data_IF_142354984088
#
_entry.id   IF_142354984088
#
_cell.length_a   1.000
_cell.length_b   1.000
_cell.length_c   1.000
_cell.angle_alpha   90.00
_cell.angle_beta   90.00
_cell.angle_gamma   90.00
#
_symmetry.space_group_name_H-M   'P 1'
#
loop_
_entity.id
_entity.type
_entity.pdbx_description
1 polymer ?
#
# COMPACT_ATOMS: atom_id res chain seq x y z
N UNK A 1 -44.14 -20.43 -7.19
CA UNK A 1 -43.40 -21.00 -8.21
C UNK A 1 -42.01 -19.69 -7.56
N UNK A 2 -40.93 -20.32 -7.40
CA UNK A 2 -39.46 -19.95 -7.52
C UNK A 2 -38.94 -20.27 -8.27
N UNK A 3 -38.48 -19.01 -9.28
CA UNK A 3 -37.77 -19.55 -10.26
C UNK A 3 -36.54 -19.80 -10.05
N UNK A 4 -35.76 -20.37 -10.97
CA UNK A 4 -34.92 -21.65 -10.80
C UNK A 4 -33.29 -20.83 -10.93
N UNK A 5 -32.67 -21.18 -9.84
CA UNK A 5 -31.50 -20.63 -10.22
C UNK A 5 -30.46 -20.85 -11.06
N UNK A 6 -29.98 -19.54 -11.69
CA UNK A 6 -29.34 -19.85 -12.82
C UNK A 6 -27.92 -20.99 -12.90
N UNK A 7 -27.55 -21.86 -13.38
CA UNK A 7 -26.44 -22.89 -13.19
C UNK A 7 -25.19 -22.23 -13.19
N UNK A 8 -24.96 -20.98 -13.45
CA UNK A 8 -23.48 -20.41 -13.37
C UNK A 8 -23.24 -20.05 -11.62
N UNK A 9 -24.00 -19.85 -10.66
CA UNK A 9 -24.50 -19.22 -9.58
C UNK A 9 -24.90 -20.50 -8.31
N UNK A 10 -24.63 -20.43 -7.32
CA UNK A 10 -24.63 -21.40 -6.26
C UNK A 10 -24.40 -20.31 -4.76
N UNK A 11 -25.81 -20.84 -3.90
CA UNK A 11 -26.03 -20.34 -2.73
C UNK A 11 -25.02 -21.17 -2.03
N UNK A 12 -24.52 -19.75 -1.53
CA UNK A 12 -23.66 -20.12 -0.28
C UNK A 12 -23.64 -19.41 1.03
N UNK A 13 -23.84 -19.93 2.23
CA UNK A 13 -24.41 -18.92 3.49
C UNK A 13 -25.74 -18.35 3.40
N UNK A 14 -26.42 -18.02 2.93
CA UNK A 14 -27.96 -17.48 2.15
C UNK A 14 -27.76 -16.53 1.43
N UNK A 15 -26.71 -16.77 0.50
CA UNK A 15 -26.21 -15.16 -0.76
C UNK A 15 -25.72 -15.90 -1.83
N UNK A 16 -26.49 -15.33 -2.90
CA UNK A 16 -26.03 -16.12 -4.42
C UNK A 16 -25.05 -15.67 -4.68
N UNK A 17 -23.66 -16.49 -4.95
CA UNK A 17 -22.62 -16.31 -5.39
C UNK A 17 -22.09 -17.01 -6.55
N UNK A 18 -21.58 -16.25 -7.42
CA UNK A 18 -21.15 -16.68 -9.36
C UNK A 18 -20.36 -18.37 -9.00
N UNK A 19 -20.79 -19.06 -9.50
CA UNK A 19 -19.97 -20.45 -9.68
C UNK A 19 -19.12 -20.21 -11.09
N UNK A 20 -17.99 -19.10 -10.51
CA UNK A 20 -16.64 -19.97 -11.48
C UNK A 20 -15.92 -20.68 -11.01
N UNK A 21 -15.95 -21.49 -11.85
CA UNK A 21 -14.26 -23.23 -11.64
C UNK A 21 -13.22 -22.12 -11.85
N UNK A 22 -12.79 -20.93 -12.68
CA UNK A 22 -11.43 -20.26 -13.01
C UNK A 22 -10.92 -19.54 -11.44
N UNK A 23 -11.95 -19.76 -10.64
CA UNK A 23 -11.71 -19.05 -9.01
C UNK A 23 -10.90 -19.90 -8.08
N UNK A 24 -10.97 -21.67 -8.31
CA UNK A 24 -10.28 -22.38 -7.49
C UNK A 24 -8.85 -22.80 -7.88
N UNK A 25 -8.41 -21.76 -9.12
CA UNK A 25 -6.83 -22.26 -9.20
C UNK A 25 -6.28 -22.00 -8.23
N UNK A 26 -4.98 -22.62 -7.52
CA UNK A 26 -4.21 -21.79 -6.14
C UNK A 26 -3.38 -20.92 -6.79
N UNK A 27 -2.58 -21.04 -7.96
CA UNK A 27 -1.81 -19.83 -8.29
C UNK A 27 -2.88 -18.53 -8.88
N UNK A 28 -3.53 -18.60 -8.74
CA UNK A 28 -4.74 -17.40 -9.35
C UNK A 28 -5.33 -16.77 -8.37
N UNK A 29 -5.40 -17.32 -6.99
CA UNK A 29 -6.13 -16.41 -5.74
C UNK A 29 -5.27 -14.97 -5.68
N UNK A 30 -6.01 -13.88 -5.65
CA UNK A 30 -5.44 -12.96 -5.00
C UNK A 30 -5.08 -12.37 -3.48
N UNK A 31 -3.91 -12.60 -3.29
CA UNK A 31 -3.38 -12.74 -2.20
C UNK A 31 -4.37 -12.00 -1.15
N UNK A 32 -4.63 -12.23 0.11
CA UNK A 32 -5.81 -11.66 0.60
C UNK A 32 -5.97 -10.06 1.10
N UNK A 33 -4.48 -9.61 1.34
CA UNK A 33 -3.61 -8.43 1.54
C UNK A 33 -4.18 -7.35 -0.06
N UNK A 34 -4.49 -8.16 -1.17
CA UNK A 34 -4.39 -7.06 -1.83
C UNK A 34 -6.07 -7.27 -2.28
N UNK A 35 -6.94 -8.27 -1.29
CA UNK A 35 -8.26 -8.22 -1.46
C UNK A 35 -8.59 -7.05 -0.72
N UNK A 36 -7.81 -7.42 0.70
CA UNK A 36 -8.15 -5.90 1.98
C UNK A 36 -7.61 -4.46 1.16
N UNK A 37 -6.91 -4.00 0.68
CA UNK A 37 -6.41 -3.13 0.14
C UNK A 37 -7.40 -2.95 -0.48
N UNK A 38 -8.30 -3.51 -1.61
CA UNK A 38 -8.98 -3.47 -2.63
C UNK A 38 -10.45 -2.95 -2.08
N UNK A 39 -10.66 -3.27 -0.45
CA UNK A 39 -11.74 -2.96 0.17
C UNK A 39 -12.53 -3.89 0.42
N UNK A 40 -12.13 -5.20 0.22
CA UNK A 40 -12.81 -6.47 0.27
C UNK A 40 -12.90 -7.25 2.03
N UNK A 41 -13.72 -7.13 2.15
CA UNK A 41 -13.57 -7.66 4.09
C UNK A 41 -13.43 -9.51 3.78
N UNK A 42 -12.44 -9.48 4.04
CA UNK A 42 -11.60 -10.98 4.26
C UNK A 42 -11.20 -11.08 5.62
N UNK A 43 -11.40 -12.50 6.05
CA UNK A 43 -11.57 -12.50 7.27
C UNK A 43 -9.37 -12.70 7.70
N UNK A 44 -9.75 -12.23 8.82
CA UNK A 44 -8.26 -12.27 9.30
C UNK A 44 -7.98 -14.04 10.63
N UNK A 45 -8.99 -14.83 9.96
CA UNK A 45 -8.63 -16.45 10.53
C UNK A 45 -8.26 -16.75 9.62
N UNK A 46 -7.46 -16.37 8.53
CA UNK A 46 -6.46 -17.28 7.59
C UNK A 46 -5.35 -17.01 7.94
N UNK A 47 -4.77 -16.14 9.07
CA UNK A 47 -3.24 -15.64 9.75
C UNK A 47 -3.18 -17.32 10.55
N UNK A 48 -4.42 -17.42 11.05
CA UNK A 48 -4.23 -19.31 11.67
C UNK A 48 -3.49 -20.09 11.14
N UNK A 49 -3.56 -20.04 9.91
CA UNK A 49 -2.49 -21.05 9.07
C UNK A 49 -0.92 -20.57 9.14
N UNK A 50 -0.17 -19.84 10.11
CA UNK A 50 0.98 -18.80 10.21
C UNK A 50 0.90 -19.58 11.57
N UNK A 51 0.12 -20.05 12.76
CA UNK A 51 0.03 -20.43 13.69
C UNK A 51 0.54 -21.96 13.68
N UNK A 52 0.75 -22.16 15.30
CA UNK A 52 1.50 -23.47 15.38
C UNK A 52 0.18 -24.17 16.26
N UNK A 53 0.02 -25.39 16.69
CA UNK A 53 -0.53 -26.15 17.33
C UNK A 53 -0.69 -25.51 18.82
N UNK A 54 0.03 -25.01 19.72
CA UNK A 54 -0.02 -24.07 20.73
C UNK A 54 -0.70 -22.64 20.53
N UNK A 55 -1.12 -22.17 19.21
CA UNK A 55 -1.47 -20.77 18.85
C UNK A 55 -0.40 -19.82 18.93
N UNK A 56 0.74 -19.90 18.46
CA UNK A 56 2.32 -18.98 18.31
C UNK A 56 2.14 -19.01 16.99
N UNK A 57 3.20 -17.92 16.50
CA UNK A 57 4.02 -17.80 14.98
C UNK A 57 4.94 -18.99 14.92
N UNK A 58 4.65 -19.84 14.05
CA UNK A 58 5.97 -20.83 12.97
C UNK A 58 6.98 -20.03 13.06
N UNK A 59 7.63 -20.51 13.68
CA UNK A 59 9.45 -20.50 13.89
C UNK A 59 10.05 -20.41 12.53
N UNK A 60 9.32 -21.41 11.62
CA UNK A 60 9.79 -21.20 10.35
C UNK A 60 9.38 -19.96 9.49
N UNK A 61 8.66 -19.05 9.84
CA UNK A 61 8.52 -17.88 9.42
C UNK A 61 9.81 -16.57 9.79
N UNK A 62 10.39 -16.76 10.65
CA UNK A 62 11.86 -16.48 10.99
C UNK A 62 12.85 -16.55 9.69
N UNK A 63 12.96 -17.84 9.74
CA UNK A 63 13.85 -18.01 8.29
C UNK A 63 13.19 -17.45 6.99
N UNK A 64 12.00 -16.94 6.67
CA UNK A 64 11.62 -16.31 5.83
C UNK A 64 11.65 -14.72 5.72
N UNK A 65 12.14 -14.02 5.82
CA UNK A 65 13.00 -12.44 5.79
C UNK A 65 11.56 -11.45 4.72
N UNK A 66 11.51 -12.11 3.44
CA UNK A 66 10.82 -11.54 2.72
C UNK A 66 8.93 -11.73 2.99
N UNK A 67 8.92 -13.23 3.58
CA UNK A 67 7.72 -13.50 4.51
C UNK A 67 7.06 -12.82 5.42
N UNK A 68 8.26 -12.44 6.24
CA UNK A 68 8.14 -11.55 6.99
C UNK A 68 7.60 -10.36 7.05
N UNK A 69 8.49 -9.74 6.11
CA UNK A 69 8.05 -7.96 6.03
C UNK A 69 7.05 -7.99 5.35
N UNK A 70 6.59 -9.66 3.85
CA UNK A 70 5.22 -9.19 3.42
C UNK A 70 4.05 -9.06 4.74
N UNK A 71 4.01 -10.12 5.87
CA UNK A 71 3.36 -10.30 6.99
C UNK A 71 3.14 -8.93 7.59
N UNK A 72 4.24 -7.91 8.12
CA UNK A 72 4.16 -6.78 8.58
C UNK A 72 3.83 -5.48 8.00
N UNK A 73 4.07 -5.67 6.56
CA UNK A 73 3.11 -4.48 5.66
C UNK A 73 1.26 -5.10 5.95
N UNK A 74 1.11 -6.48 5.37
CA UNK A 74 -0.03 -6.93 6.19
C UNK A 74 -1.23 -6.08 7.48
N UNK A 75 -0.26 -6.36 8.70
CA UNK A 75 -0.74 -6.46 9.60
C UNK A 75 -1.11 -4.64 9.77
N UNK A 76 -0.72 -3.59 8.83
CA UNK A 76 -1.36 -2.59 9.11
C UNK A 76 -2.13 -2.50 8.21
N UNK A 77 -2.85 -3.10 7.84
CA UNK A 77 -4.61 -3.24 6.96
C UNK A 77 -5.26 -3.81 8.44
N UNK A 78 -5.36 -4.20 9.27
CA UNK A 78 -5.91 -4.38 10.69
C UNK A 78 -6.91 -3.70 10.56
N UNK A 79 -8.47 -3.96 11.14
CA UNK A 79 -9.52 -3.41 11.74
C UNK A 79 -9.14 -3.91 13.84
N UNK A 80 -9.97 -3.02 13.95
CA UNK A 80 -10.13 -3.18 15.35
C UNK A 80 -11.16 -4.54 15.29
N UNK A 81 -10.49 -5.01 16.86
CA UNK A 81 -10.97 -6.50 16.91
C UNK A 81 -10.25 -8.03 16.34
N UNK A 82 -9.23 -7.39 15.74
CA UNK A 82 -8.80 -8.70 14.95
C UNK A 82 -7.58 -8.78 16.33
N UNK A 83 -7.26 -9.46 16.85
CA UNK A 83 -5.97 -10.01 18.32
C UNK A 83 -4.61 -10.57 17.53
N UNK A 84 -4.95 -11.56 16.62
CA UNK A 84 -4.48 -12.40 15.57
C UNK A 84 -3.16 -11.32 15.08
N UNK A 85 -3.66 -10.03 14.34
CA UNK A 85 -2.79 -9.10 13.59
C UNK A 85 -2.36 -8.35 14.63
N UNK A 86 -2.42 -7.89 16.14
CA UNK A 86 -2.26 -7.47 16.86
C UNK A 86 -0.78 -8.44 17.69
N UNK A 87 -0.81 -9.44 17.62
CA UNK A 87 -0.02 -10.23 18.15
C UNK A 87 1.18 -10.71 16.57
N UNK A 88 0.34 -10.06 15.29
CA UNK A 88 1.32 -10.70 14.48
C UNK A 88 2.54 -9.27 14.09
N UNK A 89 1.54 -8.04 14.23
CA UNK A 89 2.54 -6.81 14.54
C UNK A 89 3.40 -7.15 15.51
N UNK A 90 3.15 -7.34 17.07
CA UNK A 90 4.50 -7.69 17.43
C UNK A 90 5.30 -8.22 17.50
N UNK A 91 5.23 -9.69 16.64
CA UNK A 91 5.80 -11.01 16.73
C UNK A 91 6.85 -10.31 15.02
N UNK A 92 6.50 -10.29 14.22
CA UNK A 92 7.11 -9.36 13.30
C UNK A 92 8.39 -7.91 13.28
N UNK A 93 7.51 -7.05 13.99
CA UNK A 93 8.49 -5.99 14.49
C UNK A 93 9.23 -6.64 15.27
N UNK A 94 9.47 -7.56 16.78
CA UNK A 94 10.92 -7.54 16.96
C UNK A 94 11.54 -8.78 16.35
N UNK A 95 10.65 -9.76 15.00
CA UNK A 95 12.10 -9.98 14.60
C UNK A 95 12.68 -9.65 13.74
N UNK A 96 12.08 -8.62 12.91
CA UNK A 96 12.59 -7.92 11.76
C UNK A 96 13.63 -6.81 12.48
N UNK A 97 13.56 -6.40 13.57
CA UNK A 97 14.34 -5.43 14.25
C UNK A 97 15.77 -6.32 14.46
N UNK A 98 15.57 -7.45 15.12
CA UNK A 98 16.35 -8.51 15.23
C UNK A 98 17.15 -9.06 14.05
N UNK A 99 16.68 -8.77 12.95
CA UNK A 99 17.41 -9.29 11.51
C UNK A 99 18.25 -8.18 10.68
N UNK A 100 17.53 -7.09 11.11
CA UNK A 100 18.41 -5.50 9.96
C UNK A 100 19.72 -5.95 9.91
N UNK A 101 20.15 -6.09 11.23
CA UNK A 101 21.65 -6.06 11.07
C UNK A 101 22.42 -6.78 10.33
N UNK A 102 21.91 -8.36 9.98
CA UNK A 102 22.81 -9.41 9.24
C UNK A 102 21.80 -10.04 7.71
N UNK A 103 21.04 -8.56 6.99
CA UNK A 103 21.01 -8.63 6.06
C UNK A 103 21.62 -7.84 5.22
N UNK A 104 21.62 -8.63 3.45
CA UNK A 104 21.49 -7.96 2.90
C UNK A 104 21.37 -6.16 2.56
N UNK A 105 22.45 -5.53 2.16
CA UNK A 105 22.30 -4.37 2.28
C UNK A 105 20.73 -3.43 1.60
N UNK A 106 20.34 -4.39 0.39
CA UNK A 106 18.93 -3.79 0.00
C UNK A 106 17.85 -4.01 0.85
N UNK A 107 18.04 -5.23 1.03
CA UNK A 107 16.77 -5.89 2.03
C UNK A 107 16.71 -5.13 3.63
N UNK A 108 18.20 -5.24 4.30
CA UNK A 108 18.19 -3.95 5.63
C UNK A 108 17.16 -3.13 5.15
N UNK A 109 17.95 -2.50 3.90
CA UNK A 109 17.37 -1.12 3.74
C UNK A 109 15.70 -0.97 3.49
N UNK A 110 15.44 -2.05 2.87
CA UNK A 110 13.64 -2.22 2.79
C UNK A 110 13.15 -2.24 3.73
N UNK A 111 13.49 -3.51 4.78
CA UNK A 111 13.28 -3.74 6.53
C UNK A 111 13.57 -2.08 7.24
N UNK A 112 14.05 -1.90 7.31
CA UNK A 112 14.42 -0.31 7.96
C UNK A 112 13.13 0.49 8.05
N UNK A 113 12.60 0.74 6.20
CA UNK A 113 12.26 1.96 6.14
C UNK A 113 10.93 1.39 6.34
N UNK A 114 10.09 -0.14 6.12
CA UNK A 114 8.81 -0.81 6.56
C UNK A 114 8.87 0.09 8.07
N UNK A 115 10.02 -0.57 9.10
CA UNK A 115 9.95 -0.52 10.07
C UNK A 115 9.65 1.03 10.93
N UNK A 116 10.08 2.60 10.38
CA UNK A 116 9.78 3.40 9.78
C UNK A 116 8.64 4.14 9.61
N UNK A 117 8.41 3.85 8.03
CA UNK A 117 6.89 3.52 7.83
C UNK A 117 6.48 2.64 6.89
N UNK A 118 5.83 1.99 7.18
CA UNK A 118 4.75 1.30 6.98
C UNK A 118 4.06 1.67 5.14
N UNK A 119 4.19 1.16 4.64
CA UNK A 119 3.26 1.48 3.01
C UNK A 119 2.37 2.07 3.24
N UNK A 120 1.35 1.45 4.21
CA UNK A 120 -0.42 1.67 4.35
C UNK A 120 -0.94 2.94 5.34
N UNK A 121 0.63 3.72 5.60
CA UNK A 121 0.52 4.41 6.28
C UNK A 121 1.47 5.97 5.66
N UNK A 122 2.31 5.46 4.71
CA UNK A 122 3.21 6.37 3.32
C UNK A 122 2.22 7.15 2.43
N UNK A 123 2.71 7.92 1.81
CA UNK A 123 2.17 8.55 0.54
C UNK A 123 2.28 7.68 -0.64
N UNK A 124 1.65 7.33 -1.14
CA UNK A 124 1.86 6.24 -2.12
C UNK A 124 3.13 7.17 -3.48
N UNK A 125 2.70 7.77 -3.80
CA UNK A 125 3.72 8.67 -4.44
C UNK A 125 5.21 8.42 -3.72
N UNK A 126 5.29 8.73 -2.27
CA UNK A 126 6.73 9.22 -1.77
C UNK A 126 7.28 7.60 -1.43
N UNK A 127 6.04 6.62 -1.41
CA UNK A 127 6.57 5.37 -1.12
C UNK A 127 7.22 4.56 -2.64
N UNK A 128 6.72 5.52 -3.41
CA UNK A 128 7.07 5.01 -5.00
C UNK A 128 8.45 5.39 -5.52
N UNK A 129 8.82 6.82 -4.99
CA UNK A 129 9.88 7.30 -5.22
C UNK A 129 11.05 6.64 -4.42
N UNK A 130 10.92 6.29 -3.63
CA UNK A 130 11.70 5.88 -2.28
C UNK A 130 11.77 4.23 -2.94
N UNK A 131 11.08 3.64 -3.69
CA UNK A 131 11.13 2.28 -3.93
C UNK A 131 12.02 2.10 -5.25
N UNK A 132 11.58 2.99 -5.82
CA UNK A 132 12.25 3.37 -7.50
C UNK A 132 13.49 3.88 -7.12
N UNK A 133 13.80 4.61 -6.22
CA UNK A 133 15.40 4.47 -6.03
C UNK A 133 16.51 3.43 -5.72
N UNK A 134 16.00 2.79 -4.70
CA UNK A 134 16.27 1.74 -4.04
C UNK A 134 16.42 0.20 -5.16
N UNK A 135 14.95 0.32 -6.40
CA UNK A 135 15.21 -0.70 -7.36
C UNK A 135 16.34 0.01 -8.41
N UNK A 136 16.60 0.87 -8.53
CA UNK A 136 17.38 1.68 -9.78
C UNK A 136 18.89 1.35 -9.61
N UNK A 137 19.60 0.95 -8.20
CA UNK A 137 20.47 0.60 -7.86
C UNK A 137 20.94 -0.37 -7.96
N UNK A 138 19.75 -1.66 -8.34
CA UNK A 138 19.90 -2.89 -8.55
C UNK A 138 19.64 -3.64 -9.81
N UNK A 139 18.63 -3.05 -10.42
CA UNK A 139 18.77 -3.59 -12.01
C UNK A 139 18.26 -2.49 -13.13
N UNK A 140 19.61 -2.44 -13.83
CA UNK A 140 19.29 -1.98 -15.04
C UNK A 140 18.28 -1.59 -15.85
N UNK A 141 17.34 -2.35 -16.00
CA UNK A 141 16.23 -2.47 -16.94
C UNK A 141 15.00 -1.22 -16.93
N UNK A 142 15.65 -0.64 -18.25
CA UNK A 142 15.13 0.81 -18.23
C UNK A 142 13.51 0.86 -18.67
N UNK A 143 12.92 -0.21 -18.85
CA UNK A 143 11.18 -0.32 -19.08
C UNK A 143 10.37 -0.08 -17.63
N UNK A 144 11.14 0.13 -16.50
CA UNK A 144 10.25 0.04 -15.30
C UNK A 144 10.33 1.48 -14.83
N UNK A 145 11.27 2.04 -15.35
CA UNK A 145 11.96 3.66 -15.19
C UNK A 145 10.66 4.88 -15.91
N UNK A 146 10.20 4.37 -17.28
CA UNK A 146 9.76 5.14 -18.34
C UNK A 146 8.06 5.28 -18.13
N UNK A 147 7.55 4.28 -17.40
CA UNK A 147 6.28 3.49 -16.90
C UNK A 147 5.88 4.57 -15.65
N UNK A 148 6.25 4.82 -14.62
CA UNK A 148 6.11 5.76 -13.88
C UNK A 148 6.45 6.71 -13.04
N UNK A 149 7.26 7.11 -13.88
CA UNK A 149 7.65 8.87 -14.20
C UNK A 149 6.31 9.73 -14.83
N UNK A 150 5.69 9.11 -15.62
CA UNK A 150 4.52 9.50 -16.83
C UNK A 150 3.34 9.81 -15.88
N UNK A 151 2.89 9.14 -14.87
CA UNK A 151 1.38 9.19 -14.32
C UNK A 151 1.06 9.82 -13.22
N UNK A 152 2.46 10.61 -12.78
CA UNK A 152 2.00 11.19 -11.16
C UNK A 152 3.03 12.74 -11.03
N UNK A 153 3.62 12.96 -11.91
CA UNK A 153 4.50 14.22 -11.59
C UNK A 153 3.50 15.04 -12.60
N UNK A 154 3.36 16.23 -11.94
CA UNK A 154 2.55 17.41 -12.12
C UNK A 154 3.71 18.01 -13.10
N UNK A 155 3.11 18.07 -14.44
CA UNK A 155 3.90 18.58 -15.37
C UNK A 155 4.34 20.07 -14.67
N UNK A 156 5.53 20.78 -14.97
CA UNK A 156 5.99 21.96 -15.16
C UNK A 156 5.49 22.81 -15.02
N UNK A 157 4.53 23.22 -15.94
CA UNK A 157 3.42 24.15 -16.44
C UNK A 157 2.72 24.52 -15.36
N UNK A 158 1.47 23.01 -14.68
CA UNK A 158 0.83 22.96 -13.98
C UNK A 158 1.04 24.07 -12.90
N UNK A 159 2.33 23.41 -11.87
CA UNK A 159 3.20 24.03 -11.00
C UNK A 159 3.52 25.58 -10.90
N UNK A 160 3.74 25.67 -12.44
CA UNK A 160 4.29 27.15 -13.10
C UNK A 160 2.96 28.12 -12.91
N UNK A 161 1.83 27.80 -13.44
CA UNK A 161 0.32 28.19 -13.42
C UNK A 161 -0.04 28.69 -12.30
N UNK A 162 0.17 27.58 -10.80
CA UNK A 162 -0.33 27.74 -9.88
C UNK A 162 0.46 28.55 -8.81
N UNK A 163 1.53 28.57 -9.29
CA UNK A 163 2.55 29.22 -8.55
C UNK A 163 2.89 30.76 -8.98
N UNK A 164 2.16 30.81 -10.21
CA UNK A 164 1.99 32.31 -10.71
C UNK A 164 0.84 32.94 -10.37
N UNK A 165 -0.50 32.28 -9.91
CA UNK A 165 -1.86 32.74 -9.71
C UNK A 165 -1.33 32.57 -7.68
N UNK A 166 -0.54 32.20 -6.97
CA UNK A 166 -0.32 32.72 -5.81
C UNK A 166 0.46 34.12 -5.52
N UNK A 167 1.24 34.25 -6.75
CA UNK A 167 2.26 35.38 -6.42
C UNK A 167 1.28 36.02 -6.81
N UNK A 168 0.73 36.34 -7.59
CA UNK A 168 -0.62 37.53 -8.01
C UNK A 168 -1.22 38.23 -7.00
N UNK A 169 -1.48 36.94 -5.76
CA UNK A 169 -2.01 37.21 -4.35
C UNK A 169 -1.51 38.18 -4.02
N UNK A 170 -0.32 38.20 -3.80
CA UNK A 170 0.87 38.53 -3.17
C UNK A 170 0.63 38.59 -1.33
N UNK A 171 -0.14 37.61 -0.96
CA UNK A 171 -0.27 37.22 1.19
C UNK A 171 0.75 37.92 1.26
N UNK A 172 1.89 37.12 0.90
CA UNK A 172 3.67 37.49 1.95
C UNK A 172 3.71 39.02 1.86
N UNK A 173 3.07 40.40 1.40
CA UNK A 173 2.99 41.56 1.61
C UNK A 173 1.54 42.07 2.18
N UNK A 174 0.59 41.34 1.69
CA UNK A 174 -1.01 41.97 2.24
C UNK A 174 -1.12 41.10 3.52
N UNK A 175 -0.71 40.32 4.10
CA UNK A 175 -0.56 39.35 5.41
C UNK A 175 0.60 38.94 6.17
N UNK A 176 1.44 39.75 6.52
CA UNK A 176 2.52 39.91 7.44
C UNK A 176 2.45 38.81 8.64
N UNK A 177 1.30 38.77 8.82
CA UNK A 177 0.81 37.88 10.21
C UNK A 177 0.86 36.22 9.37
N UNK A 178 0.20 35.81 7.95
CA UNK A 178 0.47 34.64 7.77
C UNK A 178 1.41 34.18 7.26
N UNK A 179 1.67 32.94 7.38
CA UNK A 179 2.97 31.82 6.83
C UNK A 179 2.28 31.89 5.18
N UNK A 180 3.15 32.34 4.53
CA UNK A 180 3.63 31.76 2.95
C UNK A 180 3.80 29.66 2.93
N UNK A 181 2.52 29.16 3.00
CA UNK A 181 3.12 27.83 3.23
C UNK A 181 2.61 27.39 1.97
N UNK A 182 2.92 27.71 0.31
CA UNK A 182 2.35 27.08 -0.99
C UNK A 182 2.25 25.87 -0.79
N UNK A 183 4.03 26.05 -0.83
CA UNK A 183 4.77 24.69 -0.88
C UNK A 183 4.11 23.49 -0.62
N UNK A 184 3.71 23.86 1.10
CA UNK A 184 3.61 22.77 1.52
C UNK A 184 1.73 22.51 1.57
N UNK A 185 0.92 22.88 1.10
CA UNK A 185 0.01 23.15 0.72
C UNK A 185 -0.66 21.99 -0.20
N UNK A 186 0.50 23.12 -1.85
CA UNK A 186 0.15 21.81 -2.64
C UNK A 186 0.84 20.52 -2.77
N UNK A 187 1.86 20.63 -1.64
CA UNK A 187 2.56 18.75 -1.56
C UNK A 187 1.36 18.42 -0.78
N UNK A 188 0.90 18.70 0.10
CA UNK A 188 -0.37 17.82 0.54
C UNK A 188 -1.62 17.95 0.13
N UNK A 189 -1.93 18.56 -0.90
CA UNK A 189 -3.34 18.24 -2.11
C UNK A 189 -2.65 17.39 -3.09
N UNK A 190 -1.25 16.99 -3.32
CA UNK A 190 -0.90 15.80 -4.07
C UNK A 190 -0.74 14.70 -3.62
N UNK A 191 -0.79 14.61 -1.94
CA UNK A 191 -0.76 13.53 -1.33
C UNK A 191 -2.08 13.16 -0.93
N UNK A 192 -3.34 13.75 -1.52
CA UNK A 192 -4.67 13.82 -1.05
C UNK A 192 -5.35 12.75 -2.36
N UNK A 193 -4.53 13.44 -3.87
CA UNK A 193 -4.71 12.92 -5.17
C UNK A 193 -3.96 11.60 -5.72
N UNK A 194 -4.35 10.57 -5.29
CA UNK A 194 -3.75 9.23 -6.15
C UNK A 194 -4.31 8.29 -7.18
N UNK A 195 -3.40 8.73 -8.05
CA UNK A 195 -3.89 8.58 -9.30
C UNK A 195 -4.71 9.75 -10.81
N UNK A 196 -4.41 9.10 -11.69
CA UNK A 196 -4.46 10.12 -12.43
C UNK A 196 -5.22 10.55 -13.36
N UNK A 197 -6.86 10.74 -12.76
CA UNK A 197 -8.10 10.46 -13.11
C UNK A 197 -8.74 11.88 -13.44
N UNK A 198 -7.86 12.80 -12.76
CA UNK A 198 -8.25 13.84 -13.17
C UNK A 198 -7.01 15.05 -13.36
N UNK A 199 -7.27 14.80 -15.14
CA UNK A 199 -6.75 15.75 -15.86
C UNK A 199 -8.51 16.59 -15.81
N UNK A 200 -8.60 17.64 -14.83
CA UNK A 200 -9.22 18.75 -15.76
C UNK A 200 -8.92 19.04 -16.73
N UNK A 201 -10.58 19.01 -17.65
CA UNK A 201 -10.47 19.49 -18.76
C UNK A 201 -9.98 21.22 -18.89
N UNK A 202 -9.56 21.44 -19.62
CA UNK A 202 -9.43 22.54 -19.75
C UNK A 202 -10.57 23.65 -20.60
N UNK A 203 -11.23 24.58 -19.23
CA UNK A 203 -12.02 25.73 -19.73
C UNK A 203 -11.70 26.61 -20.58
#
# INVERSE_FOLDING_TARGET
MQDPIPTHWKVSSGNLVPNDPARKAPHRRPHPLLLRQAGFNSSCGMFNEFKDEKGNFKKVLVSDVRGMLGLYEAVHLRVNGEDILDEALAFTTTHLRSMVGHLEYHLAEQVAHALKQPIRKGSERLEARWFMSIYQVHNSTKAGQARFQCSAVPTQGELSNIARWWKELDFATKLPFAQDRFVEGYFWILGVYQGSKYQSNPI
#
